data_IF_111894288102
#
_entry.id   IF_111894288102
#
_cell.length_a   1.000
_cell.length_b   1.000
_cell.length_c   1.000
_cell.angle_alpha   90.00
_cell.angle_beta   90.00
_cell.angle_gamma   90.00
#
_symmetry.space_group_name_H-M   'P 1'
#
loop_
_entity.id
_entity.type
_entity.pdbx_description
1 polymer ?
#
# COMPACT_ATOMS: atom_id res chain seq x y z
N UNK A 1 7.32 -22.84 2.31
CA UNK A 1 5.77 -21.77 2.52
C UNK A 1 4.99 -22.22 1.18
N UNK A 2 3.99 -22.25 0.83
CA UNK A 2 3.45 -22.59 -0.67
C UNK A 2 2.43 -21.31 -0.29
N UNK A 3 1.95 -20.64 -1.61
CA UNK A 3 1.16 -19.66 -1.90
C UNK A 3 -0.13 -20.43 -3.19
N UNK A 4 -1.40 -19.79 -2.64
CA UNK A 4 -2.08 -19.98 -3.64
C UNK A 4 -2.78 -19.43 -4.29
N UNK A 5 -3.85 -19.21 -5.20
CA UNK A 5 -4.66 -18.50 -5.96
C UNK A 5 -6.09 -18.49 -5.01
N UNK A 6 -6.94 -17.06 -4.86
CA UNK A 6 -7.95 -16.84 -3.91
C UNK A 6 -9.60 -17.43 -4.64
N UNK A 7 -9.02 -17.65 -6.25
CA UNK A 7 -9.83 -18.31 -7.82
C UNK A 7 -9.86 -19.41 -8.28
N UNK A 8 -8.24 -20.56 -7.18
CA UNK A 8 -8.45 -21.47 -7.29
C UNK A 8 -7.74 -22.17 -8.31
N UNK A 9 -7.21 -21.64 -8.76
CA UNK A 9 -5.62 -21.81 -10.15
C UNK A 9 -4.78 -22.95 -9.55
N UNK A 10 -4.53 -24.38 -9.77
CA UNK A 10 -4.11 -25.39 -9.41
C UNK A 10 -2.69 -25.43 -8.59
N UNK A 11 -2.08 -24.67 -9.58
CA UNK A 11 -0.29 -24.50 -9.25
C UNK A 11 0.00 -23.84 -8.01
N UNK A 12 0.56 -24.62 -6.73
CA UNK A 12 1.14 -23.88 -5.89
C UNK A 12 2.56 -23.06 -6.16
N UNK A 13 2.88 -22.19 -5.99
CA UNK A 13 3.51 -21.43 -5.87
C UNK A 13 4.41 -21.35 -4.88
N UNK A 14 6.10 -20.97 -4.76
CA UNK A 14 7.02 -20.77 -3.92
C UNK A 14 6.83 -18.90 -3.66
N UNK A 15 7.56 -18.47 -2.75
CA UNK A 15 7.75 -16.82 -2.33
C UNK A 15 8.15 -16.61 -3.40
N UNK A 16 8.98 -16.73 -4.31
CA UNK A 16 10.07 -16.52 -5.82
C UNK A 16 9.63 -16.21 -6.92
N UNK A 17 8.50 -17.28 -6.81
CA UNK A 17 7.26 -17.25 -8.69
C UNK A 17 6.61 -15.85 -8.07
N UNK A 18 5.84 -15.85 -7.00
CA UNK A 18 4.76 -14.96 -6.87
C UNK A 18 5.06 -14.05 -6.99
N UNK A 19 6.61 -13.72 -6.25
CA UNK A 19 6.86 -12.52 -6.68
C UNK A 19 6.95 -11.59 -7.36
N UNK A 20 7.26 -12.34 -8.76
CA UNK A 20 7.61 -11.55 -10.27
C UNK A 20 6.19 -11.74 -11.18
N UNK A 21 4.96 -12.44 -10.39
CA UNK A 21 4.11 -12.57 -11.56
C UNK A 21 3.21 -11.76 -11.41
N UNK A 22 3.02 -11.66 -9.73
CA UNK A 22 2.44 -10.64 -9.05
C UNK A 22 0.82 -10.78 -8.95
N UNK A 23 0.09 -11.26 -10.01
CA UNK A 23 -1.19 -12.19 -10.17
C UNK A 23 -0.98 -13.81 -10.37
N UNK A 24 -2.05 -14.21 -10.01
CA UNK A 24 -1.86 -16.14 -10.65
C UNK A 24 -2.77 -15.78 -11.94
N UNK A 25 -2.72 -17.00 -12.62
CA UNK A 25 -2.97 -17.24 -13.77
C UNK A 25 -4.39 -16.97 -14.18
N UNK A 26 -5.11 -17.38 -12.92
CA UNK A 26 -6.46 -17.44 -13.15
C UNK A 26 -7.37 -16.11 -12.88
N UNK A 27 -6.36 -14.64 -13.04
CA UNK A 27 -7.07 -13.45 -12.07
C UNK A 27 -6.72 -13.59 -10.72
N UNK A 28 -6.73 -14.62 -9.85
CA UNK A 28 -6.46 -14.82 -8.44
C UNK A 28 -5.69 -13.67 -7.73
N UNK A 29 -5.41 -13.09 -6.77
CA UNK A 29 -4.52 -13.21 -5.54
C UNK A 29 -3.75 -13.96 -5.30
N UNK A 30 -2.45 -14.25 -5.40
CA UNK A 30 -1.65 -14.80 -4.18
C UNK A 30 -1.95 -14.46 -2.77
N UNK A 31 -2.03 -15.98 -1.35
CA UNK A 31 -2.10 -15.78 -0.61
C UNK A 31 -1.68 -16.83 -0.22
N UNK A 32 -0.48 -17.11 1.33
CA UNK A 32 -0.09 -18.43 1.48
C UNK A 32 -1.40 -19.59 2.05
N UNK A 33 -0.76 -20.75 1.82
CA UNK A 33 -1.73 -21.51 2.27
C UNK A 33 -2.03 -21.22 3.61
N UNK A 34 -1.55 -21.07 4.75
CA UNK A 34 -1.43 -21.31 6.10
C UNK A 34 -1.30 -19.77 6.85
N UNK A 35 -1.58 -19.30 7.37
CA UNK A 35 -0.91 -18.02 8.36
C UNK A 35 -0.05 -18.69 9.25
N UNK A 36 0.57 -18.47 9.24
CA UNK A 36 1.76 -19.27 10.81
C UNK A 36 0.94 -18.47 11.75
N UNK A 37 1.15 -19.14 12.64
CA UNK A 37 0.70 -18.74 14.11
C UNK A 37 1.95 -18.73 15.11
N UNK A 38 1.54 -17.74 15.75
CA UNK A 38 2.80 -17.22 16.89
C UNK A 38 2.32 -17.32 18.47
N UNK A 39 2.93 -17.96 19.17
CA UNK A 39 2.54 -18.03 20.51
C UNK A 39 3.22 -16.74 21.42
N UNK A 40 3.04 -16.27 22.57
CA UNK A 40 2.86 -15.26 23.76
C UNK A 40 4.86 -15.35 23.87
N UNK A 41 5.36 -16.28 23.64
CA UNK A 41 6.64 -16.36 24.13
C UNK A 41 7.41 -16.04 22.86
N UNK A 42 6.91 -16.10 21.57
CA UNK A 42 7.65 -15.48 20.65
C UNK A 42 7.10 -13.86 20.72
N UNK A 43 6.13 -13.65 20.49
CA UNK A 43 6.40 -12.15 20.97
C UNK A 43 6.69 -11.44 21.87
N UNK A 44 7.04 -12.04 23.08
CA UNK A 44 8.18 -12.00 23.91
C UNK A 44 9.00 -11.58 23.85
N UNK A 45 9.96 -12.40 23.04
CA UNK A 45 11.00 -12.23 22.46
C UNK A 45 11.33 -11.28 21.30
N UNK A 46 10.34 -11.04 20.65
CA UNK A 46 10.36 -9.76 19.69
C UNK A 46 9.79 -8.50 19.76
N UNK A 47 9.30 -8.06 21.57
CA UNK A 47 9.13 -6.85 21.95
C UNK A 47 10.36 -6.10 22.39
N UNK A 48 11.34 -7.04 22.18
CA UNK A 48 12.74 -5.78 22.33
C UNK A 48 13.09 -5.58 20.59
N UNK A 49 13.04 -6.21 20.09
CA UNK A 49 13.72 -6.52 18.21
C UNK A 49 13.45 -5.20 17.12
N UNK A 50 15.05 -4.45 16.70
CA UNK A 50 15.09 -3.34 16.35
C UNK A 50 14.17 -3.61 14.97
N UNK A 51 13.41 -2.86 14.53
CA UNK A 51 12.83 -2.81 13.28
C UNK A 51 13.22 -3.84 11.87
N UNK A 52 14.26 -3.62 11.17
CA UNK A 52 14.95 -4.38 10.27
C UNK A 52 15.07 -6.31 11.16
N UNK A 53 15.38 -6.58 11.83
CA UNK A 53 15.26 -7.31 12.54
C UNK A 53 14.25 -8.34 12.88
N UNK A 54 13.16 -6.90 13.13
CA UNK A 54 11.90 -8.15 13.33
C UNK A 54 11.28 -8.66 11.87
N UNK A 55 10.91 -7.30 11.30
CA UNK A 55 10.89 -7.28 9.48
C UNK A 55 11.42 -9.07 9.39
N UNK A 56 12.79 -9.38 9.68
CA UNK A 56 13.34 -10.33 9.36
C UNK A 56 12.48 -11.81 9.93
N UNK A 57 12.68 -11.36 11.44
CA UNK A 57 11.97 -12.63 11.62
C UNK A 57 10.22 -13.04 11.40
N UNK A 58 9.83 -12.14 11.23
CA UNK A 58 8.10 -11.88 10.47
C UNK A 58 8.31 -12.71 8.81
N UNK A 59 9.18 -11.98 7.90
CA UNK A 59 9.56 -12.44 6.73
C UNK A 59 10.05 -14.03 6.39
N UNK A 60 11.03 -14.13 7.30
CA UNK A 60 11.16 -15.69 7.46
C UNK A 60 10.16 -16.73 7.44
N UNK A 61 8.65 -16.45 8.00
CA UNK A 61 7.75 -17.26 8.44
C UNK A 61 6.81 -17.32 6.51
N UNK A 62 7.37 -16.77 6.02
CA UNK A 62 6.49 -16.70 5.21
C UNK A 62 7.60 -16.64 3.68
N UNK A 63 8.49 -16.43 4.05
CA UNK A 63 9.93 -16.57 2.56
C UNK A 63 10.43 -17.85 3.55
N UNK A 64 10.42 -19.11 2.82
CA UNK A 64 11.58 -19.98 3.02
C UNK A 64 12.50 -20.63 2.21
N UNK A 65 12.31 -19.94 0.67
CA UNK A 65 13.30 -20.23 -0.60
C UNK A 65 14.00 -18.87 -0.68
N UNK A 66 14.36 -18.00 -0.04
CA UNK A 66 15.37 -17.45 0.37
C UNK A 66 16.41 -17.82 1.52
N UNK A 67 17.75 -18.08 1.25
CA UNK A 67 18.48 -17.92 2.09
C UNK A 67 18.22 -16.86 3.42
N UNK A 68 18.52 -17.77 4.55
CA UNK A 68 17.96 -16.66 6.20
C UNK A 68 19.36 -15.74 5.98
N UNK A 69 20.05 -15.97 5.53
CA UNK A 69 20.95 -14.92 5.26
C UNK A 69 21.20 -13.59 4.08
N UNK A 70 20.26 -13.72 3.49
CA UNK A 70 20.52 -13.16 2.50
C UNK A 70 19.22 -12.34 3.11
N UNK A 71 17.82 -13.06 3.14
CA UNK A 71 16.56 -12.34 3.73
C UNK A 71 16.90 -10.96 4.68
N UNK A 72 17.80 -11.67 5.76
CA UNK A 72 18.50 -10.36 7.16
C UNK A 72 19.31 -9.65 6.47
N UNK A 73 20.30 -10.01 5.19
CA UNK A 73 20.95 -8.78 4.67
C UNK A 73 19.63 -8.10 3.79
N UNK A 74 19.12 -8.45 3.24
CA UNK A 74 17.91 -7.60 2.61
C UNK A 74 17.18 -6.51 3.69
N UNK A 75 16.96 -7.32 4.65
CA UNK A 75 15.87 -6.48 5.93
C UNK A 75 17.14 -5.25 6.04
N UNK A 76 18.08 -5.55 6.42
CA UNK A 76 19.19 -4.90 6.93
C UNK A 76 19.40 -3.81 5.70
N UNK A 77 19.23 -3.91 4.66
CA UNK A 77 19.66 -2.35 3.71
C UNK A 77 18.50 -2.30 3.35
N UNK A 78 16.95 -2.43 3.90
CA UNK A 78 15.91 -1.96 3.33
C UNK A 78 15.90 -1.02 4.52
N UNK A 79 15.79 -1.60 5.85
CA UNK A 79 15.11 -0.66 6.95
C UNK A 79 16.37 -0.12 8.06
N UNK A 80 16.82 1.24 7.38
CA UNK A 80 17.71 1.82 7.98
C UNK A 80 17.55 3.49 8.32
N UNK A 81 18.07 3.87 9.32
CA UNK A 81 17.81 5.43 9.81
C UNK A 81 18.06 6.29 8.42
N UNK A 82 19.14 6.23 7.52
CA UNK A 82 19.08 6.85 6.38
C UNK A 82 18.28 7.23 5.66
N UNK A 83 17.52 5.94 5.23
CA UNK A 83 16.35 5.86 4.33
C UNK A 83 15.06 6.60 4.76
N UNK A 84 14.61 5.93 6.19
CA UNK A 84 13.68 6.38 7.25
C UNK A 84 13.87 7.38 7.58
N UNK A 85 14.61 8.28 8.08
CA UNK A 85 14.93 9.27 8.74
C UNK A 85 14.97 8.78 10.29
N UNK A 86 14.93 7.43 10.90
CA UNK A 86 14.69 7.19 12.33
C UNK A 86 15.38 5.96 12.14
N UNK A 87 15.79 5.42 13.75
CA UNK A 87 16.07 4.19 13.25
C UNK A 87 14.83 3.15 14.35
N UNK A 88 13.91 3.81 14.64
CA UNK A 88 13.00 2.97 14.88
C UNK A 88 12.44 2.81 13.60
N UNK A 89 12.32 3.50 12.58
CA UNK A 89 12.03 3.20 11.25
C UNK A 89 10.09 3.50 11.50
N UNK A 90 9.13 3.06 12.14
CA UNK A 90 7.91 3.16 11.81
C UNK A 90 7.61 3.59 13.56
N UNK A 91 8.16 4.86 14.39
CA UNK A 91 7.91 5.23 15.53
C UNK A 91 6.03 5.49 15.97
N UNK A 92 5.59 5.03 16.87
CA UNK A 92 4.17 5.91 17.25
C UNK A 92 4.47 6.64 18.38
N UNK A 93 4.17 7.63 17.84
CA UNK A 93 3.37 8.77 18.80
C UNK A 93 2.07 8.82 19.93
N UNK A 94 2.02 9.24 20.74
CA UNK A 94 0.77 9.57 21.48
C UNK A 94 -0.08 11.34 21.03
N UNK A 95 -0.96 10.93 20.38
CA UNK A 95 -1.70 12.17 20.11
C UNK A 95 -3.03 12.75 21.19
N UNK A 96 -3.42 11.98 21.64
CA UNK A 96 -4.51 12.19 22.76
C UNK A 96 -4.48 10.93 23.45
N UNK A 97 -4.70 10.97 25.07
CA UNK A 97 -4.78 10.14 25.93
C UNK A 97 -5.35 8.64 25.09
N UNK A 98 -5.26 7.79 25.25
CA UNK A 98 -5.39 6.22 24.48
C UNK A 98 -5.45 6.48 22.95
N UNK A 99 -5.28 7.61 22.10
CA UNK A 99 -4.98 7.41 20.80
C UNK A 99 -3.64 7.82 20.28
N UNK A 100 -2.99 7.17 19.23
CA UNK A 100 -1.81 7.28 18.89
C UNK A 100 -1.52 7.39 17.80
N UNK A 101 -0.64 7.39 17.02
CA UNK A 101 -0.42 7.47 15.69
C UNK A 101 1.15 6.66 15.19
N UNK A 102 0.66 5.75 14.30
CA UNK A 102 1.88 5.23 14.11
C UNK A 102 2.72 5.95 12.87
N UNK A 103 3.86 6.25 12.80
CA UNK A 103 4.64 7.40 11.54
C UNK A 103 5.03 6.71 10.48
N UNK A 104 4.34 6.06 10.07
CA UNK A 104 4.44 5.20 8.20
C UNK A 104 5.32 6.13 7.21
N UNK A 105 5.40 7.23 7.59
CA UNK A 105 5.44 8.34 6.17
C UNK A 105 7.13 9.01 6.37
N UNK A 106 8.35 7.90 7.39
CA UNK A 106 9.26 8.89 7.80
C UNK A 106 10.42 8.11 6.17
N UNK A 107 9.69 7.34 5.28
CA UNK A 107 10.02 7.06 4.01
C UNK A 107 10.85 8.18 3.58
N UNK A 108 11.46 7.78 2.26
CA UNK A 108 12.38 8.59 1.10
C UNK A 108 11.41 9.38 0.25
N UNK A 109 9.78 8.69 0.16
CA UNK A 109 8.87 9.76 -0.35
C UNK A 109 7.61 10.45 0.52
N UNK A 110 8.06 10.31 1.72
CA UNK A 110 7.12 10.74 2.92
C UNK A 110 5.59 10.05 2.67
N UNK A 111 5.77 8.93 2.27
CA UNK A 111 4.25 8.22 2.29
C UNK A 111 4.48 6.62 2.60
N UNK A 112 3.40 5.66 3.31
CA UNK A 112 3.12 4.68 4.08
C UNK A 112 3.77 3.37 2.77
N UNK A 113 3.94 3.61 1.48
CA UNK A 113 3.85 2.91 0.54
C UNK A 113 5.72 2.61 0.78
N UNK A 114 6.68 3.36 1.28
CA UNK A 114 8.21 3.28 1.00
C UNK A 114 8.07 1.90 2.12
N UNK A 115 7.01 2.17 3.33
CA UNK A 115 7.78 0.65 3.68
C UNK A 115 7.38 -0.90 2.79
N UNK A 116 7.04 -1.26 2.18
CA UNK A 116 6.45 -2.07 1.42
C UNK A 116 7.83 -1.77 -0.13
N UNK A 117 7.54 -0.56 -0.50
CA UNK A 117 8.12 -0.74 -2.17
C UNK A 117 9.57 -0.80 -1.84
N UNK A 118 10.20 -0.09 -0.51
CA UNK A 118 11.92 -0.57 -0.78
C UNK A 118 12.04 -1.86 -0.10
N UNK A 119 11.68 -2.30 0.51
CA UNK A 119 11.57 -4.06 0.62
C UNK A 119 11.34 -4.62 -0.77
N UNK A 120 10.42 -4.40 -1.38
CA UNK A 120 10.33 -4.83 -2.81
C UNK A 120 11.39 -4.76 -3.91
N UNK A 121 11.71 -3.26 -4.05
CA UNK A 121 13.30 -3.40 -4.95
C UNK A 121 14.15 -3.92 -4.42
N UNK A 122 14.54 -4.09 -3.18
CA UNK A 122 15.79 -5.11 -2.88
C UNK A 122 15.38 -6.43 -3.54
N UNK A 123 14.29 -7.23 -2.89
CA UNK A 123 13.81 -8.67 -3.17
C UNK A 123 13.70 -8.88 -4.58
N UNK A 124 13.22 -7.82 -5.62
CA UNK A 124 13.37 -7.81 -7.13
C UNK A 124 14.89 -8.36 -7.23
N UNK A 125 15.75 -6.69 -7.46
CA UNK A 125 16.44 -7.15 -7.58
C UNK A 125 17.61 -8.39 -7.20
N UNK A 126 17.84 -9.04 -5.98
CA UNK A 126 17.79 -10.31 -5.56
C UNK A 126 17.60 -11.60 -6.61
N UNK A 127 16.23 -11.29 -6.47
CA UNK A 127 15.31 -12.51 -7.49
C UNK A 127 15.98 -12.33 -9.05
N UNK A 128 15.93 -11.37 -9.67
CA UNK A 128 16.30 -10.87 -11.17
C UNK A 128 17.94 -11.35 -11.26
N UNK A 129 19.32 -10.56 -9.67
CA UNK A 129 20.35 -10.90 -10.26
C UNK A 129 20.43 -12.56 -10.10
N UNK A 130 19.88 -13.27 -9.11
CA UNK A 130 19.53 -14.76 -9.19
C UNK A 130 19.22 -15.29 -10.95
N UNK A 131 18.62 -14.90 -11.39
CA UNK A 131 18.32 -15.45 -12.60
C UNK A 131 19.02 -15.37 -13.81
N UNK A 132 19.61 -14.47 -13.83
CA UNK A 132 20.18 -13.47 -15.17
C UNK A 132 19.29 -12.87 -15.72
N UNK A 133 18.22 -12.44 -15.51
CA UNK A 133 17.17 -11.45 -15.93
C UNK A 133 17.02 -9.77 -15.52
N UNK A 134 16.07 -9.70 -16.66
CA UNK A 134 15.92 -7.93 -16.26
C UNK A 134 14.03 -7.98 -16.36
N UNK A 135 14.02 -6.46 -16.11
CA UNK A 135 12.17 -6.11 -15.74
C UNK A 135 12.79 -4.63 -15.94
N UNK A 136 11.34 -4.70 -16.79
CA UNK A 136 11.20 -3.29 -17.17
C UNK A 136 9.45 -2.83 -16.55
N UNK A 137 9.67 -2.28 -15.77
CA UNK A 137 8.43 -2.01 -15.29
C UNK A 137 8.26 -0.89 -15.88
N UNK A 138 6.32 -1.09 -16.20
CA UNK A 138 5.81 -0.03 -16.60
C UNK A 138 4.43 0.15 -15.70
N UNK A 139 4.42 1.65 -15.00
CA UNK A 139 3.46 2.04 -14.46
C UNK A 139 2.95 3.50 -15.29
N UNK A 140 1.79 3.55 -14.07
CA UNK A 140 0.52 5.19 -14.29
C UNK A 140 0.61 5.87 -12.46
N UNK A 141 0.78 7.16 -12.47
CA UNK A 141 0.27 7.45 -11.25
C UNK A 141 0.24 9.04 -11.08
N UNK A 142 -0.91 9.16 -9.69
CA UNK A 142 -1.38 10.45 -9.38
C UNK A 142 -0.29 11.43 -8.85
N UNK A 143 0.38 10.81 -8.46
CA UNK A 143 1.85 10.93 -7.72
C UNK A 143 2.96 9.99 -6.77
N UNK A 144 1.68 10.02 -5.78
CA UNK A 144 2.51 8.91 -4.58
C UNK A 144 2.88 7.67 -4.84
N UNK A 145 2.02 7.10 -6.13
CA UNK A 145 2.56 5.58 -5.98
C UNK A 145 3.54 5.30 -7.13
N UNK A 146 4.10 6.65 -7.73
CA UNK A 146 4.50 6.63 -9.01
C UNK A 146 6.08 6.85 -8.13
N UNK A 147 6.63 8.00 -7.20
CA UNK A 147 7.28 8.46 -6.07
C UNK A 147 7.88 7.32 -5.54
N UNK A 148 6.81 6.53 -4.84
CA UNK A 148 7.59 5.07 -3.85
C UNK A 148 8.21 3.92 -5.13
N UNK A 149 7.75 3.94 -6.07
CA UNK A 149 8.05 2.81 -6.87
C UNK A 149 9.69 3.57 -7.10
N UNK A 150 9.64 4.34 -7.85
CA UNK A 150 11.02 5.23 -8.48
C UNK A 150 11.95 5.05 -7.33
N UNK A 151 12.14 5.47 -5.95
CA UNK A 151 12.85 5.53 -5.28
C UNK A 151 12.88 3.96 -4.69
N UNK A 152 12.36 3.19 -4.94
CA UNK A 152 12.42 2.20 -4.28
C UNK A 152 13.40 1.38 -5.65
N UNK A 153 13.06 1.42 -6.97
CA UNK A 153 13.94 0.93 -8.01
C UNK A 153 15.09 1.70 -8.46
N UNK A 154 14.90 2.99 -8.20
CA UNK A 154 16.22 3.59 -8.39
C UNK A 154 17.96 2.89 -8.37
N UNK A 155 18.57 2.78 -9.29
CA UNK A 155 20.01 2.29 -9.21
C UNK A 155 19.73 0.84 -8.69
N UNK A 156 18.88 0.26 -9.02
CA UNK A 156 18.46 -1.37 -9.06
C UNK A 156 19.09 -2.19 -10.23
N UNK A 157 19.88 -3.06 -10.20
CA UNK A 157 20.45 -4.21 -10.93
C UNK A 157 19.25 -4.74 -11.80
N UNK A 158 19.21 -4.67 -13.02
CA UNK A 158 18.32 -5.60 -14.29
C UNK A 158 16.99 -4.86 -13.70
N UNK A 159 16.81 -3.79 -13.36
CA UNK A 159 15.60 -3.02 -13.42
C UNK A 159 15.30 -1.90 -14.09
N UNK A 160 14.48 -1.15 -14.52
CA UNK A 160 14.54 -0.27 -15.34
C UNK A 160 12.76 -0.05 -14.66
N UNK A 161 12.62 1.61 -14.50
CA UNK A 161 11.09 1.95 -14.59
C UNK A 161 10.86 3.04 -15.59
N UNK A 162 9.48 2.94 -16.28
CA UNK A 162 8.87 3.80 -17.25
C UNK A 162 7.40 4.02 -16.08
N UNK A 163 7.40 5.39 -15.55
CA UNK A 163 6.32 5.81 -14.98
C UNK A 163 5.63 6.89 -15.78
N UNK A 164 4.43 6.56 -15.84
CA UNK A 164 3.88 7.66 -16.46
C UNK A 164 2.51 8.93 -15.36
N UNK A 165 2.41 9.67 -15.80
CA UNK A 165 2.07 10.82 -14.71
C UNK A 165 1.19 11.83 -16.15
N UNK A 166 -0.03 12.56 -15.71
CA UNK A 166 -0.60 12.89 -16.01
C UNK A 166 0.16 14.70 -16.40
N UNK A 167 0.60 15.29 -17.35
CA UNK A 167 1.13 16.54 -16.94
C UNK A 167 0.23 17.50 -16.49
N UNK A 168 1.29 18.19 -15.99
CA UNK A 168 0.62 19.41 -14.97
C UNK A 168 -0.29 18.95 -13.85
N UNK A 169 -0.42 17.83 -13.89
CA UNK A 169 -1.84 17.23 -12.73
C UNK A 169 -1.48 16.73 -11.05
N UNK A 170 0.29 16.48 -10.77
CA UNK A 170 0.37 16.45 -9.67
C UNK A 170 0.82 17.79 -8.84
N UNK A 171 0.72 17.42 -7.43
CA UNK A 171 1.22 18.76 -6.65
C UNK A 171 2.93 19.00 -6.75
N UNK A 172 3.40 20.15 -6.94
CA UNK A 172 4.69 20.44 -7.16
C UNK A 172 5.64 19.57 -6.48
N UNK A 173 5.45 19.06 -5.06
CA UNK A 173 6.15 18.17 -4.23
C UNK A 173 6.21 17.24 -4.65
N UNK A 174 5.26 16.50 -5.07
CA UNK A 174 5.47 14.98 -5.72
C UNK A 174 5.60 15.18 -7.16
N UNK A 175 5.74 15.75 -8.15
CA UNK A 175 6.63 16.45 -9.40
C UNK A 175 8.46 16.53 -8.86
N UNK A 176 8.44 17.32 -8.02
CA UNK A 176 9.86 17.29 -7.90
C UNK A 176 9.94 15.78 -7.50
N UNK A 177 9.85 15.10 -6.19
CA UNK A 177 10.13 13.73 -5.86
C UNK A 177 10.64 12.82 -7.33
N UNK A 178 9.55 13.02 -8.03
CA UNK A 178 9.95 11.81 -8.77
C UNK A 178 10.65 12.91 -10.20
N UNK A 179 10.56 14.07 -10.54
CA UNK A 179 10.87 14.32 -12.39
C UNK A 179 12.54 15.08 -11.64
N UNK A 180 12.84 15.34 -10.29
CA UNK A 180 14.18 15.34 -9.94
C UNK A 180 15.42 14.35 -9.74
N UNK A 181 14.78 12.81 -9.98
CA UNK A 181 15.39 12.01 -10.17
C UNK A 181 16.51 11.87 -11.89
N UNK A 182 17.51 11.72 -11.23
CA UNK A 182 18.84 11.33 -12.28
C UNK A 182 19.42 10.34 -12.72
N UNK A 183 18.63 9.26 -12.27
CA UNK A 183 18.96 7.56 -12.06
C UNK A 183 18.50 7.25 -13.64
N UNK A 184 19.57 6.52 -14.07
CA UNK A 184 19.82 5.76 -15.96
C UNK A 184 18.68 5.18 -15.61
N UNK A 185 18.04 4.36 -15.06
CA UNK A 185 16.54 3.17 -14.77
C UNK A 185 16.18 3.93 -14.35
N UNK A 186 15.52 5.00 -14.30
CA UNK A 186 14.19 5.90 -14.13
C UNK A 186 13.95 6.79 -15.44
N UNK A 187 12.72 6.16 -15.94
CA UNK A 187 12.25 7.01 -17.06
C UNK A 187 10.75 7.72 -16.81
N UNK A 188 10.79 8.95 -16.17
CA UNK A 188 9.89 9.97 -15.94
C UNK A 188 8.85 10.31 -17.22
N UNK A 189 8.20 9.91 -17.46
CA UNK A 189 6.84 10.32 -18.71
C UNK A 189 5.66 11.09 -18.50
N UNK A 190 5.29 12.41 -18.64
CA UNK A 190 4.93 13.09 -18.71
C UNK A 190 3.73 12.70 -20.08
N UNK A 191 2.09 12.46 -19.61
CA UNK A 191 1.24 12.44 -20.59
C UNK A 191 0.38 13.46 -20.86
N UNK A 192 0.81 13.99 -22.47
CA UNK A 192 -0.81 15.10 -22.56
C UNK A 192 -2.25 14.42 -22.70
N UNK A 193 -2.69 14.25 -21.30
CA UNK A 193 -3.46 13.78 -20.79
C UNK A 193 -4.44 13.70 -19.17
N UNK A 194 -5.29 13.01 -18.98
CA UNK A 194 -5.66 12.85 -17.45
C UNK A 194 -4.89 11.51 -16.95
N UNK A 195 -5.22 11.22 -15.51
CA UNK A 195 -4.46 9.81 -15.34
C UNK A 195 -5.14 9.01 -16.13
N UNK A 196 -6.52 9.03 -16.24
CA UNK A 196 -7.27 7.54 -16.76
C UNK A 196 -6.81 7.10 -18.43
N UNK A 197 -6.15 8.44 -18.86
CA UNK A 197 -5.60 8.36 -20.16
C UNK A 197 -3.93 7.27 -20.12
N UNK A 198 -3.63 7.61 -19.07
CA UNK A 198 -2.02 6.85 -18.29
C UNK A 198 -2.44 5.86 -18.14
N UNK A 199 -3.71 5.08 -17.32
CA UNK A 199 -4.11 4.15 -17.12
C UNK A 199 -4.32 3.57 -18.27
N UNK A 200 -5.42 3.55 -19.18
CA UNK A 200 -5.56 2.86 -20.47
C UNK A 200 -4.29 2.81 -21.25
N UNK A 201 -3.43 3.35 -21.03
CA UNK A 201 -1.81 2.94 -22.03
C UNK A 201 -1.37 2.11 -21.27
N UNK A 202 -1.43 2.11 -19.68
CA UNK A 202 -0.72 0.73 -19.28
C UNK A 202 -1.56 -0.49 -19.44
N UNK A 203 -2.81 -0.54 -19.36
CA UNK A 203 -3.76 -1.76 -20.20
C UNK A 203 -3.53 -2.11 -21.80
N UNK A 204 -3.41 -0.90 -22.78
CA UNK A 204 -3.22 -1.19 -23.90
C UNK A 204 -2.10 -2.33 -23.97
N UNK A 205 -0.40 -1.49 -23.01
CA UNK A 205 0.86 -2.35 -23.29
C UNK A 205 0.35 -3.39 -22.62
N UNK A 206 -0.43 -3.80 -21.46
CA UNK A 206 -0.73 -4.79 -20.73
C UNK A 206 -1.12 -5.86 -21.47
N UNK A 207 -2.53 -5.71 -22.42
CA UNK A 207 -2.60 -6.92 -23.58
C UNK A 207 -2.45 -6.93 -24.81
N UNK A 208 -0.87 -6.57 -24.87
CA UNK A 208 -0.04 -6.69 -25.91
C UNK A 208 0.82 -7.63 -25.84
N UNK A 209 0.66 -8.98 -25.57
CA UNK A 209 1.35 -10.09 -25.01
C UNK A 209 3.05 -10.41 -26.14
N UNK A 210 3.19 -9.97 -27.08
CA UNK A 210 4.53 -10.04 -28.02
C UNK A 210 4.95 -8.72 -27.12
N UNK A 211 4.81 -7.73 -27.07
CA UNK A 211 5.58 -6.17 -26.87
C UNK A 211 5.91 -6.72 -25.14
N UNK A 212 4.98 -7.40 -24.30
CA UNK A 212 5.25 -7.93 -23.45
C UNK A 212 7.02 -8.35 -22.90
N UNK A 213 6.55 -9.84 -23.94
CA UNK A 213 7.76 -10.92 -24.02
C UNK A 213 8.84 -10.92 -24.55
N UNK A 214 8.87 -9.50 -25.59
CA UNK A 214 9.94 -8.90 -26.17
C UNK A 214 10.86 -7.84 -25.08
N UNK A 215 9.95 -7.23 -24.20
CA UNK A 215 10.98 -6.16 -23.59
C UNK A 215 10.62 -6.41 -22.54
N UNK A 216 10.32 -7.39 -21.49
CA UNK A 216 10.29 -8.23 -20.45
C UNK A 216 9.14 -7.03 -19.30
N UNK A 217 8.42 -6.41 -20.09
CA UNK A 217 7.67 -5.81 -19.09
C UNK A 217 6.63 -5.96 -18.45
N UNK A 218 6.94 -5.70 -16.94
CA UNK A 218 6.12 -5.86 -15.90
C UNK A 218 5.40 -4.93 -15.05
N UNK A 219 4.97 -5.29 -13.76
CA UNK A 219 3.85 -4.19 -13.32
C UNK A 219 4.32 -4.20 -11.88
N UNK A 220 4.57 -3.34 -10.94
CA UNK A 220 4.83 -3.29 -9.61
C UNK A 220 3.57 -2.66 -9.08
N UNK A 221 2.67 -3.28 -8.83
CA UNK A 221 0.67 -2.91 -8.29
C UNK A 221 0.59 -3.43 -7.37
N UNK A 222 -0.16 -2.67 -6.56
CA UNK A 222 -0.51 -3.18 -4.92
C UNK A 222 -1.16 -3.70 -4.75
N UNK A 223 -1.40 -5.23 -5.46
CA UNK A 223 -1.74 -6.78 -5.25
C UNK A 223 -0.57 -7.84 -5.02
N UNK A 224 0.63 -7.48 -5.14
CA UNK A 224 2.03 -8.08 -5.25
C UNK A 224 2.13 -8.61 -3.55
N UNK A 225 1.87 -9.76 -3.24
CA UNK A 225 1.92 -10.23 -2.10
C UNK A 225 3.40 -10.09 -1.12
N UNK A 226 4.37 -9.65 -1.95
CA UNK A 226 6.09 -8.90 -0.98
C UNK A 226 5.37 -7.05 -0.44
N UNK A 227 4.54 -7.08 -1.05
CA UNK A 227 3.94 -5.74 -0.73
C UNK A 227 3.13 -6.05 0.88
N UNK A 228 2.29 -6.69 0.68
CA UNK A 228 1.65 -6.83 2.11
C UNK A 228 2.31 -7.04 2.98
N UNK A 229 2.95 -8.30 3.17
CA UNK A 229 3.58 -8.83 3.90
C UNK A 229 4.77 -7.89 4.74
N UNK A 230 5.32 -7.00 3.98
CA UNK A 230 6.27 -6.24 4.78
C UNK A 230 5.17 -4.64 5.05
N UNK A 231 3.90 -5.07 5.08
CA UNK A 231 2.78 -3.79 6.04
C UNK A 231 2.95 -4.93 7.15
N UNK A 232 2.66 -6.06 7.65
CA UNK A 232 2.64 -7.02 8.88
C UNK A 232 3.72 -6.44 9.65
N UNK A 233 4.65 -6.25 9.21
CA UNK A 233 5.71 -5.86 9.81
C UNK A 233 5.44 -4.58 11.28
N UNK A 234 4.77 -3.64 10.45
CA UNK A 234 4.62 -2.71 11.44
C UNK A 234 3.15 -2.62 12.30
N UNK A 235 2.43 -3.34 11.77
CA UNK A 235 1.25 -4.05 12.61
C UNK A 235 2.04 -4.60 14.38
N UNK A 236 3.08 -5.42 14.38
CA UNK A 236 3.70 -5.97 15.58
C UNK A 236 4.93 -4.76 16.02
N UNK A 237 5.57 -3.90 15.31
CA UNK A 237 6.01 -2.92 15.75
C UNK A 237 5.29 -1.73 16.46
N UNK A 238 4.12 -1.45 16.06
CA UNK A 238 3.16 -0.11 16.86
C UNK A 238 2.53 -0.60 18.21
N UNK A 239 2.43 -2.12 17.87
CA UNK A 239 1.74 -3.21 19.28
C UNK A 239 2.85 -3.11 20.19
N UNK A 240 3.97 -3.68 19.81
CA UNK A 240 5.17 -3.76 21.21
C UNK A 240 5.17 -2.50 21.43
N UNK A 241 5.38 -0.68 21.30
CA UNK A 241 5.42 0.27 21.38
C UNK A 241 4.48 0.91 22.21
N UNK A 242 3.08 0.60 21.86
CA UNK A 242 2.23 0.55 22.57
C UNK A 242 1.49 -0.23 24.15
N UNK A 243 1.99 -1.39 24.05
CA UNK A 243 1.22 -2.38 25.05
C UNK A 243 3.20 -3.05 25.91
N UNK A 244 2.76 -3.40 27.08
CA UNK A 244 4.00 -3.54 27.64
C UNK A 244 3.46 -5.23 27.80
N UNK A 245 2.43 -5.84 28.15
CA UNK A 245 2.51 -7.62 28.20
C UNK A 245 1.62 -7.79 26.79
N UNK A 246 1.66 -9.02 26.60
CA UNK A 246 1.16 -10.14 25.37
C UNK A 246 -0.49 -9.97 25.57
N UNK A 247 -1.09 -9.98 26.91
CA UNK A 247 -2.52 -9.81 27.28
C UNK A 247 -3.03 -8.52 27.06
N UNK A 248 -2.37 -7.28 26.87
CA UNK A 248 -3.47 -6.43 26.44
C UNK A 248 -3.57 -6.83 24.41
N UNK A 249 -4.79 -5.85 24.67
CA UNK A 249 -5.78 -5.74 23.23
C UNK A 249 -5.30 -4.25 22.59
N UNK A 250 -4.93 -4.20 21.27
CA UNK A 250 -4.94 -2.78 20.91
C UNK A 250 -6.27 -2.68 19.56
N UNK A 251 -6.29 -1.57 19.35
CA UNK A 251 -6.92 -1.12 18.02
C UNK A 251 -6.80 -0.66 17.00
N UNK A 252 -6.51 -0.83 15.58
CA UNK A 252 -6.08 -0.06 14.85
C UNK A 252 -6.89 0.84 13.89
N UNK A 253 -7.04 2.04 13.56
CA UNK A 253 -7.70 2.75 12.24
C UNK A 253 -6.52 2.75 11.15
N UNK A 254 -7.12 2.85 10.58
CA UNK A 254 -6.64 2.26 8.97
C UNK A 254 -7.02 3.18 8.00
N UNK A 255 -6.34 4.57 7.32
CA UNK A 255 -6.66 4.89 5.74
C UNK A 255 -7.16 4.07 5.23
N UNK A 256 -8.09 3.64 4.61
CA UNK A 256 -7.96 2.64 3.21
C UNK A 256 -8.46 3.25 1.86
N UNK A 257 -7.95 2.71 1.15
CA UNK A 257 -8.26 2.48 -0.08
C UNK A 257 -8.30 0.91 -1.03
N UNK A 258 -7.12 0.43 -1.49
CA UNK A 258 -7.07 -0.56 -2.24
C UNK A 258 -7.21 -1.75 -1.45
N UNK A 259 -7.50 -1.65 0.00
CA UNK A 259 -7.39 -2.78 1.50
C UNK A 259 -6.77 -3.50 1.38
N UNK A 260 -5.10 -2.47 1.18
CA UNK A 260 -3.96 -3.63 1.01
C UNK A 260 -3.20 -3.43 2.82
N UNK A 261 -3.34 -2.49 3.61
CA UNK A 261 -2.66 -1.81 4.83
C UNK A 261 -3.03 -2.46 5.76
N UNK A 262 -5.21 -2.25 5.35
CA UNK A 262 -5.85 -3.04 6.17
C UNK A 262 -5.75 -4.76 6.33
N UNK A 263 -5.51 -5.32 5.39
CA UNK A 263 -5.29 -6.64 5.19
C UNK A 263 -3.78 -7.56 5.93
N UNK A 264 -3.08 -6.60 6.08
CA UNK A 264 -1.61 -7.13 6.47
C UNK A 264 -2.06 -7.31 8.33
N UNK A 265 -2.67 -5.57 8.66
CA UNK A 265 -3.35 -6.04 9.78
C UNK A 265 -4.28 -7.42 9.88
N UNK A 266 -4.91 -7.45 8.96
CA UNK A 266 -5.63 -8.86 9.38
C UNK A 266 -4.92 -10.19 9.49
N UNK A 267 -3.68 -9.93 8.87
CA UNK A 267 -2.96 -11.16 8.55
C UNK A 267 -2.21 -11.26 10.02
N UNK A 268 -1.59 -9.77 10.34
CA UNK A 268 -1.27 -10.00 11.36
C UNK A 268 -2.01 -10.24 12.75
N UNK A 269 -3.23 -9.91 12.45
CA UNK A 269 -4.34 -10.44 14.10
C UNK A 269 -4.62 -12.48 13.70
N UNK A 270 -4.74 -12.53 12.73
CA UNK A 270 -4.65 -13.91 12.06
C UNK A 270 -3.12 -14.89 12.56
N UNK A 271 -2.35 -14.11 12.42
CA UNK A 271 -1.04 -14.48 13.28
C UNK A 271 -0.74 -15.17 14.82
N UNK A 272 -1.87 -14.20 15.59
CA UNK A 272 -1.79 -14.24 17.16
C UNK A 272 -1.80 -12.80 17.72
N UNK A 273 -1.62 -11.70 16.52
CA UNK A 273 -0.93 -10.54 17.56
C UNK A 273 -2.70 -9.98 18.20
N UNK A 274 -2.36 -9.59 19.02
CA UNK A 274 -3.41 -8.87 20.16
C UNK A 274 -4.19 -7.59 19.60
N UNK A 275 -4.61 -7.94 18.24
CA UNK A 275 -5.64 -6.72 17.87
C UNK A 275 -7.01 -7.32 18.03
N UNK A 276 -7.58 -6.48 18.49
CA UNK A 276 -9.68 -6.24 19.14
C UNK A 276 -10.31 -5.91 17.46
N UNK A 277 -9.51 -5.00 17.06
CA UNK A 277 -10.65 -4.45 16.41
C UNK A 277 -9.37 -3.72 15.17
N UNK A 278 -9.85 -4.07 13.43
CA UNK A 278 -9.37 -3.51 12.50
C UNK A 278 -10.56 -2.02 11.92
N UNK A 279 -10.42 -1.34 12.53
CA UNK A 279 -11.01 -0.01 11.51
C UNK A 279 -10.97 0.61 10.31
N UNK A 280 -11.66 0.89 9.44
CA UNK A 280 -11.26 1.14 8.37
C UNK A 280 -11.87 2.64 8.09
N UNK A 281 -11.41 3.49 7.88
CA UNK A 281 -11.88 4.78 7.70
C UNK A 281 -11.53 4.86 5.75
N UNK A 282 -12.97 5.27 5.89
CA UNK A 282 -12.49 5.41 3.85
C UNK A 282 -13.32 7.16 3.75
N UNK A 283 -13.13 7.82 3.07
CA UNK A 283 -13.06 9.16 2.75
C UNK A 283 -14.79 9.03 1.81
N UNK A 284 -14.90 10.27 1.29
CA UNK A 284 -16.37 9.81 0.49
C UNK A 284 -16.71 8.41 -0.14
N UNK A 285 -15.19 7.85 -0.68
CA UNK A 285 -15.23 6.81 -1.76
C UNK A 285 -15.52 5.80 -0.62
N UNK A 286 -16.84 5.38 -0.21
CA UNK A 286 -17.09 4.57 0.69
C UNK A 286 -17.71 3.06 0.20
N UNK A 287 -17.21 2.32 -0.56
CA UNK A 287 -17.37 0.83 -0.96
C UNK A 287 -17.10 -0.05 0.30
N UNK A 288 -15.83 0.61 0.92
CA UNK A 288 -15.44 -0.66 1.78
C UNK A 288 -16.53 -0.12 3.30
N UNK A 289 -16.75 0.78 3.20
CA UNK A 289 -17.58 1.38 4.73
C UNK A 289 -19.37 0.31 3.95
N UNK A 290 -19.85 0.25 2.75
CA UNK A 290 -20.92 0.15 2.33
C UNK A 290 -20.59 -1.68 2.59
N UNK A 291 -19.74 -2.26 1.70
CA UNK A 291 -19.75 -3.58 2.08
C UNK A 291 -19.44 -4.11 3.35
N UNK A 292 -19.02 -3.58 4.31
CA UNK A 292 -19.02 -4.23 5.81
C UNK A 292 -19.96 -3.94 6.92
N UNK A 293 -20.69 -2.71 6.36
CA UNK A 293 -22.16 -2.46 7.42
C UNK A 293 -23.10 -3.04 6.25
N UNK A 294 -23.22 -3.42 5.17
CA UNK A 294 -24.36 -4.61 3.92
C UNK A 294 -24.03 -5.82 3.72
N UNK A 295 -22.81 -6.11 4.11
CA UNK A 295 -22.98 -6.97 2.86
C UNK A 295 -22.31 -7.19 1.46
N UNK A 296 -23.09 -5.87 0.58
CA UNK A 296 -22.69 -5.59 -0.74
C UNK A 296 -21.96 -4.79 -0.94
N UNK A 297 -20.79 -5.07 -2.36
CA UNK A 297 -19.97 -4.50 -2.68
C UNK A 297 -20.11 -4.18 -4.14
N UNK A 298 -20.31 -3.29 -4.27
CA UNK A 298 -20.72 -2.42 -5.55
C UNK A 298 -19.38 -1.60 -6.19
N UNK A 299 -18.73 -2.28 -7.15
CA UNK A 299 -17.68 -1.14 -7.84
C UNK A 299 -18.42 0.23 -8.13
N UNK A 300 -17.83 1.16 -8.04
CA UNK A 300 -18.18 2.49 -8.28
C UNK A 300 -17.70 2.86 -9.74
N UNK A 301 -18.16 3.54 -10.40
CA UNK A 301 -17.89 3.80 -12.24
C UNK A 301 -17.42 4.88 -11.79
N UNK A 302 -16.88 5.55 -12.64
CA UNK A 302 -16.39 6.98 -13.07
C UNK A 302 -17.32 7.94 -12.23
N UNK A 303 -18.74 8.31 -12.66
CA UNK A 303 -19.64 8.94 -12.23
C UNK A 303 -19.95 9.06 -10.55
N UNK A 304 -19.15 7.98 -10.13
CA UNK A 304 -19.74 7.64 -8.47
C UNK A 304 -18.58 7.77 -7.76
N UNK A 305 -17.09 7.46 -8.74
CA UNK A 305 -15.89 7.94 -7.65
C UNK A 305 -15.81 9.27 -7.69
N UNK A 306 -15.72 9.86 -6.83
CA UNK A 306 -15.25 11.19 -5.98
C UNK A 306 -13.61 11.71 -6.28
N UNK A 307 -13.99 12.87 -6.46
CA UNK A 307 -12.38 13.31 -6.10
C UNK A 307 -12.45 13.85 -4.72
N UNK A 308 -11.15 13.77 -3.71
CA UNK A 308 -11.50 14.30 -2.56
C UNK A 308 -10.09 14.36 -1.88
N UNK A 309 -10.03 15.68 -1.18
CA UNK A 309 -8.71 15.70 -0.72
C UNK A 309 -7.71 14.82 0.12
N UNK A 310 -8.19 13.82 0.10
CA UNK A 310 -7.36 12.24 0.22
C UNK A 310 -7.18 11.21 -1.04
N UNK A 311 -6.46 11.54 -2.17
CA UNK A 311 -6.53 11.29 -3.48
C UNK A 311 -6.07 10.13 -3.67
N UNK A 312 -5.31 9.77 -2.56
CA UNK A 312 -4.77 8.06 -2.46
C UNK A 312 -5.51 7.01 -2.11
N UNK A 313 -7.19 7.62 -1.55
CA UNK A 313 -8.62 6.77 -1.02
C UNK A 313 -9.11 6.58 -2.14
N UNK A 314 -8.92 7.51 -2.90
CA UNK A 314 -10.10 7.45 -4.36
C UNK A 314 -10.13 6.63 -5.13
N UNK A 315 -10.95 5.46 -4.64
CA UNK A 315 -10.83 4.21 -5.37
C UNK A 315 -12.28 3.30 -5.65
N UNK A 316 -12.32 3.09 -6.70
CA UNK A 316 -13.48 2.54 -7.24
C UNK A 316 -13.57 0.75 -7.36
N UNK A 317 -12.62 0.49 -7.14
CA UNK A 317 -12.40 -1.52 -6.52
C UNK A 317 -11.46 -1.32 -5.74
N UNK A 318 -11.66 -1.88 -4.58
CA UNK A 318 -10.75 -2.40 -3.24
C UNK A 318 -10.22 -3.77 -3.90
N UNK A 319 -8.94 -3.51 -4.69
CA UNK A 319 -7.91 -4.52 -4.93
C UNK A 319 -7.95 -5.83 -3.52
N UNK A 320 -7.44 -5.26 -2.99
CA UNK A 320 -7.18 -6.57 -1.74
C UNK A 320 -8.00 -7.05 -1.07
N UNK A 321 -9.44 -6.43 -1.59
CA UNK A 321 -10.40 -6.79 -0.56
C UNK A 321 -10.51 -8.24 -1.02
N UNK A 322 -10.30 -8.77 -2.00
CA UNK A 322 -10.76 -10.07 -2.82
C UNK A 322 -9.87 -11.71 -1.78
N UNK A 323 -9.17 -10.57 -0.79
CA UNK A 323 -8.05 -11.45 -0.13
C UNK A 323 -8.58 -11.89 1.04
N UNK A 324 -9.44 -10.68 1.80
CA UNK A 324 -10.08 -11.00 2.57
C UNK A 324 -11.42 -11.60 2.84
N UNK A 325 -12.04 -11.61 1.51
CA UNK A 325 -13.64 -12.82 0.94
C UNK A 325 -13.42 -13.58 0.88
N UNK A 326 -11.94 -14.38 0.18
CA UNK A 326 -11.05 -15.56 0.33
C UNK A 326 -11.56 -15.48 1.97
N UNK A 327 -10.92 -15.57 2.57
CA UNK A 327 -11.03 -16.16 4.09
C UNK A 327 -12.09 -16.06 4.85
N UNK A 328 -12.71 -14.82 4.92
CA UNK A 328 -14.61 -14.71 5.10
C UNK A 328 -15.32 -16.21 4.67
N UNK A 329 -14.96 -16.36 3.53
CA UNK A 329 -15.57 -17.66 2.88
C UNK A 329 -15.02 -19.03 3.13
N UNK A 330 -14.10 -18.78 4.48
CA UNK A 330 -13.48 -20.33 4.35
C UNK A 330 -12.53 -20.63 3.69
N UNK A 331 -11.72 -19.90 2.72
CA UNK A 331 -10.83 -20.38 1.74
C UNK A 331 -11.52 -21.29 0.63
N UNK A 332 -12.88 -20.80 0.32
CA UNK A 332 -13.58 -21.54 -0.73
C UNK A 332 -13.32 -20.57 -1.83
N UNK A 333 -12.33 -20.92 -3.00
CA UNK A 333 -12.36 -20.61 -4.18
C UNK A 333 -13.12 -20.08 -5.39
N UNK A 334 -14.03 -21.30 -4.54
CA UNK A 334 -14.99 -21.22 -6.01
C UNK A 334 -15.99 -20.39 -6.02
N UNK A 335 -16.67 -19.58 -4.57
CA UNK A 335 -16.63 -18.72 -4.63
C UNK A 335 -16.32 -18.14 -4.78
N UNK A 336 -15.34 -17.29 -4.12
CA UNK A 336 -14.25 -16.28 -4.57
C UNK A 336 -14.25 -15.65 -5.94
N UNK A 337 -13.89 -17.17 -6.97
CA UNK A 337 -14.15 -16.96 -7.90
C UNK A 337 -15.31 -16.54 -8.67
N UNK A 338 -16.35 -16.92 -8.18
CA UNK A 338 -18.15 -16.43 -8.60
C UNK A 338 -18.55 -14.78 -8.20
N UNK A 339 -17.81 -14.34 -7.24
CA UNK A 339 -17.90 -13.24 -6.67
C UNK A 339 -17.41 -12.10 -7.48
N UNK A 340 -15.80 -12.39 -7.35
CA UNK A 340 -15.12 -11.90 -7.81
C UNK A 340 -14.56 -11.57 -9.74
N UNK A 341 -14.69 -12.92 -10.40
CA UNK A 341 -14.71 -13.15 -11.77
C UNK A 341 -16.03 -13.01 -12.46
N UNK A 342 -17.39 -13.49 -11.92
CA UNK A 342 -18.25 -13.95 -12.52
C UNK A 342 -19.39 -12.33 -12.25
N UNK A 343 -19.48 -12.38 -11.22
CA UNK A 343 -20.58 -11.35 -10.58
C UNK A 343 -19.97 -10.07 -10.97
N UNK A 344 -19.20 -9.88 -10.76
CA UNK A 344 -18.57 -8.67 -10.68
C UNK A 344 -18.42 -7.69 -12.00
N UNK A 345 -18.27 -9.06 -13.09
CA UNK A 345 -18.07 -8.73 -13.97
C UNK A 345 -19.51 -8.50 -14.92
N UNK A 346 -20.18 -9.46 -15.22
CA UNK A 346 -21.75 -9.34 -15.31
C UNK A 346 -22.50 -8.02 -14.71
N UNK A 347 -22.11 -7.74 -13.61
CA UNK A 347 -23.45 -6.49 -12.64
C UNK A 347 -22.67 -5.67 -12.17
N UNK A 348 -21.03 -5.82 -12.13
CA UNK A 348 -20.68 -4.66 -10.85
C UNK A 348 -20.61 -4.94 -9.73
N UNK A 349 -21.51 -5.67 -8.99
CA UNK A 349 -21.75 -5.95 -7.71
C UNK A 349 -21.58 -7.40 -7.38
N UNK A 350 -21.75 -7.72 -5.94
CA UNK A 350 -22.43 -8.97 -5.19
C UNK A 350 -22.92 -8.54 -4.16
N UNK A 351 -23.31 -9.37 -3.36
CA UNK A 351 -24.26 -9.40 -2.16
C UNK A 351 -23.78 -10.64 -1.57
N UNK A 352 -23.32 -10.41 -0.46
CA UNK A 352 -23.05 -11.15 1.17
C UNK A 352 -24.04 -10.79 2.36
N UNK A 353 -25.08 -10.06 2.22
CA UNK A 353 -25.70 -9.64 3.39
C UNK A 353 -26.57 -11.03 4.03
N UNK A 354 -26.98 -11.92 2.97
CA UNK A 354 -27.70 -13.36 3.69
C UNK A 354 -26.41 -14.39 3.78
N UNK A 355 -25.36 -14.25 3.58
CA UNK A 355 -24.46 -15.21 3.89
C UNK A 355 -24.09 -15.41 4.99
N UNK A 356 -24.13 -16.53 5.86
CA UNK A 356 -23.71 -16.77 7.40
C UNK A 356 -22.60 -16.40 7.94
N UNK A 357 -21.83 -16.57 6.81
CA UNK A 357 -20.34 -16.31 7.10
C UNK A 357 -19.90 -14.90 7.32
N UNK A 358 -20.73 -13.90 7.22
CA UNK A 358 -20.98 -12.31 6.71
C UNK A 358 -21.59 -11.92 8.05
N UNK A 359 -22.31 -12.79 8.28
CA UNK A 359 -23.22 -12.24 9.78
C UNK A 359 -22.17 -12.36 10.94
N UNK A 360 -21.05 -13.67 10.78
CA UNK A 360 -19.85 -13.41 11.62
C UNK A 360 -18.63 -12.71 11.59
N UNK A 361 -18.74 -12.13 10.80
CA UNK A 361 -17.26 -11.43 9.95
C UNK A 361 -17.06 -10.42 11.06
N UNK A 362 -17.77 -9.57 11.34
CA UNK A 362 -17.16 -8.56 12.53
C UNK A 362 -17.03 -8.79 13.83
N UNK A 363 -17.34 -9.66 14.61
CA UNK A 363 -16.41 -10.47 16.00
C UNK A 363 -15.77 -11.39 15.56
N UNK A 364 -15.73 -12.36 14.89
CA UNK A 364 -14.32 -13.20 14.00
C UNK A 364 -13.51 -12.63 13.62
N UNK A 365 -13.50 -11.28 12.46
CA UNK A 365 -12.23 -10.76 12.24
C UNK A 365 -11.84 -9.57 12.58
N UNK A 366 -12.78 -8.92 13.53
CA UNK A 366 -12.39 -7.71 14.07
C UNK A 366 -12.77 -5.97 13.59
N UNK A 367 -12.96 -6.88 11.99
CA UNK A 367 -13.40 -5.29 11.22
C UNK A 367 -14.46 -4.32 11.56
N UNK A 368 -14.01 -2.94 11.59
CA UNK A 368 -15.32 -2.45 11.75
C UNK A 368 -15.08 -1.43 10.42
N UNK A 369 -15.70 -0.16 10.73
CA UNK A 369 -15.24 1.27 9.00
C UNK A 369 -16.27 2.12 9.76
N UNK A 370 -15.52 3.31 9.10
CA UNK A 370 -16.33 4.40 9.57
C UNK A 370 -16.17 5.27 8.22
N UNK A 371 -16.38 6.42 7.58
CA UNK A 371 -16.47 7.45 6.61
C UNK A 371 -16.01 8.97 7.36
N UNK A 372 -15.50 9.72 6.23
CA UNK A 372 -15.03 10.76 6.66
C UNK A 372 -15.33 11.43 5.23
N UNK A 373 -15.84 13.30 5.46
CA UNK A 373 -15.92 14.01 4.44
C UNK A 373 -14.71 15.33 4.44
N UNK A 374 -14.34 16.01 3.60
CA UNK A 374 -13.66 16.95 3.88
C UNK A 374 -13.95 17.88 4.82
N UNK A 375 -15.45 18.35 5.06
CA UNK A 375 -15.19 19.18 6.48
C UNK A 375 -15.03 18.31 7.53
N UNK A 376 -15.23 16.95 7.44
CA UNK A 376 -14.84 16.36 8.53
C UNK A 376 -13.38 16.36 8.72
N UNK A 377 -12.68 15.77 7.73
CA UNK A 377 -10.92 15.88 7.05
C UNK A 377 -10.46 17.67 7.81
N UNK A 378 -11.06 18.72 7.41
CA UNK A 378 -10.45 19.60 7.63
C UNK A 378 -10.77 20.38 9.10
N UNK A 379 -11.68 19.78 9.84
CA UNK A 379 -11.93 20.25 11.15
C UNK A 379 -10.74 19.15 11.98
N UNK A 380 -10.76 17.59 11.76
CA UNK A 380 -9.63 17.06 12.26
C UNK A 380 -8.32 17.60 12.21
N UNK A 381 -8.23 18.18 10.89
CA UNK A 381 -6.67 18.63 11.13
C UNK A 381 -6.90 20.26 11.78
N UNK A 382 -7.76 20.66 11.79
CA UNK A 382 -7.69 22.13 12.85
C UNK A 382 -7.56 21.58 14.37
N UNK A 383 -8.01 21.14 14.80
CA UNK A 383 -8.57 19.72 16.06
C UNK A 383 -7.18 19.36 16.06
N UNK A 384 -5.97 19.03 15.54
CA UNK A 384 -4.89 18.17 16.05
C UNK A 384 -3.77 19.12 16.18
N UNK A 385 -4.02 20.71 15.35
CA UNK A 385 -3.07 21.57 15.34
C UNK A 385 -3.47 22.20 16.73
N UNK A 386 -4.53 22.42 17.19
CA UNK A 386 -5.10 23.83 18.32
C UNK A 386 -4.79 22.94 19.63
N UNK A 387 -4.90 21.62 19.61
CA UNK A 387 -5.51 21.06 20.88
C UNK A 387 -3.80 20.07 21.05
N UNK A 388 -2.72 19.73 20.13
CA UNK A 388 -1.77 19.00 20.39
C UNK A 388 -0.47 19.34 19.16
N UNK A 389 -0.75 20.89 18.51
CA UNK A 389 0.20 21.25 18.27
C UNK A 389 0.86 20.24 16.52
N UNK A 390 -0.06 19.48 16.38
CA UNK A 390 0.26 18.57 15.23
C UNK A 390 -0.08 18.60 13.88
N UNK A 391 0.27 18.74 13.11
CA UNK A 391 -0.35 18.73 11.49
C UNK A 391 0.29 17.45 11.30
N UNK A 392 -1.34 16.77 10.98
CA UNK A 392 -1.53 15.74 10.27
C UNK A 392 -2.22 15.57 8.61
N UNK A 393 -1.47 14.97 7.45
CA UNK A 393 -2.36 15.45 6.51
C UNK A 393 -3.62 14.47 6.51
N UNK A 394 -4.58 15.03 4.95
CA UNK A 394 -6.11 14.77 4.90
C UNK A 394 -6.35 12.98 5.54
N UNK A 395 -5.07 11.98 5.14
CA UNK A 395 -5.75 10.59 4.90
C UNK A 395 -5.72 10.22 6.27
N UNK A 396 -4.64 10.57 7.26
CA UNK A 396 -4.25 10.83 8.56
C UNK A 396 -5.39 11.21 9.39
N UNK A 397 -6.09 12.46 8.90
CA UNK A 397 -7.22 12.51 9.57
C UNK A 397 -8.58 12.26 8.94
N UNK A 398 -8.55 11.53 7.86
CA UNK A 398 -9.63 10.19 7.96
C UNK A 398 -9.46 9.32 8.67
N UNK A 399 -8.87 8.58 9.05
CA UNK A 399 -8.09 7.84 10.05
C UNK A 399 -8.27 8.46 11.71
N UNK A 400 -7.63 9.34 12.17
CA UNK A 400 -8.11 10.26 13.32
C UNK A 400 -9.75 10.46 13.88
N UNK A 401 -10.34 11.31 12.57
CA UNK A 401 -11.92 11.27 12.44
C UNK A 401 -12.31 9.96 13.33
N UNK A 402 -11.98 8.97 12.42
CA UNK A 402 -13.09 7.80 12.44
C UNK A 402 -12.65 6.53 13.51
N UNK A 403 -11.28 6.38 13.89
CA UNK A 403 -10.88 6.00 15.19
C UNK A 403 -11.40 6.79 16.27
N UNK A 404 -11.65 7.97 16.55
CA UNK A 404 -12.37 8.60 17.68
C UNK A 404 -14.38 8.12 17.67
N UNK A 405 -14.82 7.68 16.45
CA UNK A 405 -15.83 6.93 16.28
C UNK A 405 -15.87 5.38 17.42
N UNK A 406 -14.50 5.26 16.88
CA UNK A 406 -14.76 3.66 17.26
C UNK A 406 -13.90 3.53 18.67
N UNK A 407 -13.32 4.28 19.36
CA UNK A 407 -12.70 4.44 20.50
C UNK A 407 -13.25 3.61 21.55
N UNK A 408 -12.74 2.69 22.38
CA UNK A 408 -13.26 1.98 23.65
C UNK A 408 -12.54 2.63 24.87
N UNK A 409 -12.82 2.50 25.84
CA UNK A 409 -12.07 3.30 27.62
C UNK A 409 -11.10 1.54 27.43
N UNK A 410 -9.47 2.02 28.03
CA UNK A 410 -8.50 1.13 28.25
C UNK A 410 -8.61 0.03 27.36
N UNK A 411 -8.62 0.61 25.88
CA UNK A 411 -8.06 -0.21 24.53
C UNK A 411 -7.16 1.10 23.66
N UNK A 412 -5.84 0.70 23.85
CA UNK A 412 -5.32 1.88 22.64
C UNK A 412 -5.71 1.81 21.47
N UNK A 413 -5.95 2.70 21.21
CA UNK A 413 -6.24 3.20 19.51
C UNK A 413 -4.50 3.93 18.94
N UNK A 414 -4.48 2.50 17.42
CA UNK A 414 -3.42 3.11 16.88
C UNK A 414 -3.42 3.62 15.49
N UNK A 415 -3.71 4.48 15.23
CA UNK A 415 -3.71 5.66 13.83
C UNK A 415 -2.65 5.21 13.05
N UNK A 416 -2.99 4.77 12.05
CA UNK A 416 -1.76 4.66 10.69
C UNK A 416 -1.53 5.90 10.13
N UNK A 417 -0.69 6.83 10.03
CA UNK A 417 0.13 7.91 9.53
C UNK A 417 0.40 7.51 7.98
N UNK A 418 -0.23 7.61 6.73
CA UNK A 418 0.04 7.33 5.93
C UNK A 418 0.61 7.96 5.00
N UNK A 419 0.72 9.61 4.96
CA UNK A 419 1.63 10.56 4.41
C UNK A 419 1.65 11.49 5.54
N UNK A 420 3.28 12.13 4.85
CA UNK A 420 3.45 13.82 5.02
C UNK A 420 2.48 15.01 4.65
N UNK A 421 2.10 15.56 5.67
CA UNK A 421 1.59 16.95 5.12
C UNK A 421 1.99 17.43 4.25
N UNK A 422 3.26 17.74 3.96
CA UNK A 422 3.76 18.38 2.76
C UNK A 422 3.00 17.78 1.53
N UNK A 423 2.56 16.70 0.81
CA UNK A 423 2.16 15.92 0.06
C UNK A 423 1.08 16.41 -0.21
N UNK A 424 0.31 17.08 0.40
CA UNK A 424 -1.20 17.63 0.42
C UNK A 424 -1.45 18.82 0.97
N UNK A 425 -0.02 20.09 0.22
CA UNK A 425 -0.13 21.34 1.02
C UNK A 425 -1.27 22.39 0.96
N UNK A 426 -2.25 21.57 -0.40
CA UNK A 426 -3.67 22.53 -0.49
C UNK A 426 -4.43 22.55 0.45
N UNK A 427 -4.56 21.04 0.81
CA UNK A 427 -5.34 21.14 2.15
C UNK A 427 -5.35 21.45 3.47
N UNK A 428 -3.78 21.61 3.18
CA UNK A 428 -3.39 21.77 4.84
C UNK A 428 -3.28 23.46 4.92
N UNK A 429 -3.23 23.99 4.25
CA UNK A 429 -3.55 25.36 3.79
C UNK A 429 -4.79 26.31 3.84
N UNK A 430 -6.27 24.91 3.37
CA UNK A 430 -7.63 25.84 3.56
C UNK A 430 -7.63 25.27 4.81
N UNK A 431 -7.11 24.02 5.06
CA UNK A 431 -7.39 23.51 7.12
C UNK A 431 -6.69 24.88 8.13
N UNK A 432 -5.23 24.97 8.01
CA UNK A 432 -4.98 25.77 8.86
C UNK A 432 -4.30 27.20 8.47
N UNK A 433 -4.60 27.52 7.19
CA UNK A 433 -4.07 29.28 6.25
C UNK A 433 -2.60 29.50 6.01
N UNK A 434 -1.97 28.20 6.43
CA UNK A 434 0.02 28.01 6.00
C UNK A 434 0.26 27.27 5.19
N UNK A 435 1.49 26.70 4.75
CA UNK A 435 1.84 25.88 4.22
C UNK A 435 2.20 24.73 5.04
N UNK A 436 2.60 23.62 4.85
CA UNK A 436 3.27 22.59 5.32
C UNK A 436 4.88 22.80 5.56
N UNK A 437 5.76 22.65 6.16
CA UNK A 437 6.63 22.67 5.89
C UNK A 437 7.62 20.97 5.69
N UNK A 438 8.06 20.72 4.88
CA UNK A 438 8.94 19.51 4.31
C UNK A 438 10.11 19.01 5.46
N UNK A 439 9.98 18.24 5.57
CA UNK A 439 11.46 17.44 6.60
C UNK A 439 12.57 18.00 5.84
N UNK A 440 13.69 18.80 6.81
CA UNK A 440 15.07 19.37 6.25
C UNK A 440 15.96 18.79 5.03
N UNK A 441 15.25 17.27 4.86
CA UNK A 441 16.13 16.39 3.79
C UNK A 441 15.94 16.78 2.38
N UNK A 442 14.85 17.63 1.97
CA UNK A 442 14.28 17.92 1.12
C UNK A 442 13.72 19.31 0.60
N UNK A 443 14.39 20.65 1.65
CA UNK A 443 15.24 21.43 1.14
C UNK A 443 15.37 22.16 -0.06
N UNK A 444 14.73 22.53 -0.87
CA UNK A 444 14.91 22.85 -2.00
C UNK A 444 14.52 22.11 -3.08
N UNK A 445 14.03 21.11 -3.25
CA UNK A 445 14.03 19.77 -3.77
C UNK A 445 12.81 20.55 -5.06
N UNK A 446 11.89 21.18 -5.11
CA UNK A 446 11.40 21.83 -6.08
C UNK A 446 12.30 22.38 -7.00
N UNK A 447 13.42 23.09 -6.68
CA UNK A 447 14.66 23.65 -7.44
C UNK A 447 14.92 22.98 -8.65
N UNK A 448 15.21 21.24 -7.94
CA UNK A 448 16.19 20.60 -8.95
C UNK A 448 16.05 20.82 -10.21
N UNK A 449 16.84 20.49 -11.21
CA UNK A 449 16.98 19.80 -12.62
C UNK A 449 15.78 19.07 -12.70
N UNK A 450 14.57 18.64 -14.01
CA UNK A 450 13.64 18.19 -13.85
C UNK A 450 13.95 17.20 -15.20
N UNK A 451 14.14 15.98 -15.09
CA UNK A 451 14.31 14.78 -16.06
C UNK A 451 13.13 14.21 -16.47
N UNK A 452 12.39 14.61 -17.24
CA UNK A 452 11.01 13.57 -17.81
C UNK A 452 10.86 13.99 -19.53
N UNK A 453 10.03 13.25 -20.31
CA UNK A 453 9.75 13.43 -21.49
C UNK A 453 8.02 13.64 -21.62
N UNK A 454 8.14 14.62 -22.22
CA UNK A 454 6.17 14.81 -22.75
C UNK A 454 5.67 13.81 -23.84
N UNK A 455 5.17 13.23 -23.79
CA UNK A 455 4.46 12.84 -24.75
C UNK A 455 2.66 12.24 -25.17
N UNK A 456 2.44 12.42 -26.21
CA UNK A 456 1.02 12.04 -26.56
C UNK A 456 0.56 11.21 -25.65
N UNK A 457 -1.21 11.60 -25.47
CA UNK A 457 -1.84 10.09 -24.86
C UNK A 457 -1.96 9.00 -25.96
N UNK A 458 -1.15 8.40 -26.10
CA UNK A 458 -1.60 7.35 -27.23
C UNK A 458 -0.09 6.30 -27.10
N UNK A 459 -0.52 4.99 -26.85
CA UNK A 459 -0.18 3.70 -26.51
C UNK A 459 0.92 3.09 -27.72
N UNK A 460 1.11 3.77 -28.80
CA UNK A 460 2.04 3.42 -29.43
C UNK A 460 3.32 4.42 -29.95
N UNK A 461 2.60 5.56 -29.18
CA UNK A 461 4.04 6.43 -28.82
C UNK A 461 4.58 6.37 -27.43
N UNK A 462 4.12 5.72 -26.31
CA UNK A 462 4.78 5.40 -25.53
C UNK A 462 5.31 4.00 -25.38
N UNK A 463 5.13 2.85 -26.01
CA UNK A 463 5.88 1.50 -26.70
C UNK A 463 6.87 2.13 -27.84
N UNK A 464 7.10 2.51 -28.80
CA UNK A 464 8.26 3.50 -29.48
C UNK A 464 9.06 4.06 -28.86
N UNK A 465 8.84 4.88 -27.38
CA UNK A 465 9.57 5.23 -26.57
C UNK A 465 10.14 4.41 -25.80
N UNK A 466 9.84 3.53 -24.81
CA UNK A 466 10.32 2.23 -24.59
C UNK A 466 11.30 1.65 -25.64
N UNK A 467 10.86 1.12 -26.17
CA UNK A 467 11.60 0.39 -27.48
C UNK A 467 12.75 0.63 -27.45
N UNK A 468 12.88 2.08 -28.34
CA UNK A 468 14.28 3.17 -28.28
C UNK A 468 15.15 3.51 -27.20
N UNK A 469 14.32 3.53 -25.85
CA UNK A 469 15.45 3.28 -24.36
C UNK A 469 16.04 2.29 -24.33
N UNK A 470 14.79 0.92 -24.57
CA UNK A 470 16.21 0.09 -24.31
C UNK A 470 17.46 -0.44 -25.27
N UNK A 471 17.22 0.10 -27.10
CA UNK A 471 17.68 -0.02 -27.75
C UNK A 471 19.26 0.52 -27.79
N UNK A 472 19.25 1.69 -26.86
CA UNK A 472 20.51 2.93 -26.31
C UNK A 472 20.94 2.52 -25.32
N UNK A 473 20.36 1.64 -24.41
CA UNK A 473 21.44 0.73 -23.81
C UNK A 473 22.21 -0.42 -23.84
#
# INVERSE_FOLDING_TARGET
MHYISTRGHPERRTFREILLEGLAPDGGLYVPEVYPRLDDATLDRWRGLSYPVLAFEILSLYIDDIPPADLKAICAKTYRPEVFGTARIAPVRTLESGLHVAELSNGPTLAFKDMAMQLLGNLLEYELARRGEELNILGATSGDTGSAAEYAMRGKKGIRVFMMSPHGRMSAFQQAQMFSLQDDNIHNIAIEGVFDDCQDIVKAVSGDADFKRRHRIGAVNSINWARLVAQVVYYFSAYFQVTEENSSEVDFAVPSGNFGNVCAGHVARMMGLPISRLVIATNENDVLDEFLRTGVYRVRGRADTYETSSPSMDISKASNLERFVFDLLGRDASRTRSLFDDQLRESGSFDLSGDPAFGKAADHFGFRSGKSTHADRLQTIRDAWHRFNAVIDPHTADGVKVAREHSVSDVPMIVLETALPVKFAETIREALGREPAPPQRFDGIEGLPRRFKLLSADAQTVKTYIAETLQAC
#
